data_IF_258847994835
#
_entry.id   IF_258847994835
#
_cell.length_a   1.000
_cell.length_b   1.000
_cell.length_c   1.000
_cell.angle_alpha   90.00
_cell.angle_beta   90.00
_cell.angle_gamma   90.00
#
_symmetry.space_group_name_H-M   'P 1'
#
loop_
_entity.id
_entity.type
_entity.pdbx_description
1 polymer ?
#
# COMPACT_ATOMS: atom_id res chain seq x y z
N UNK A 1 -18.41 12.32 33.87
CA UNK A 1 -17.68 12.45 32.58
C UNK A 1 -18.00 11.31 31.61
N UNK A 2 -18.05 11.65 30.84
CA UNK A 2 -18.01 10.90 29.21
C UNK A 2 -16.81 10.45 29.16
N UNK A 3 -16.38 8.92 29.12
CA UNK A 3 -14.94 8.56 28.46
C UNK A 3 -14.65 8.97 27.04
N UNK A 4 -13.84 9.67 26.87
CA UNK A 4 -13.42 9.91 25.66
C UNK A 4 -13.11 8.84 24.98
N UNK A 5 -13.72 8.48 23.89
CA UNK A 5 -13.78 7.31 22.83
C UNK A 5 -12.49 7.32 22.01
N UNK A 6 -12.05 6.69 21.05
CA UNK A 6 -11.15 6.52 20.52
C UNK A 6 -10.66 8.01 19.67
N UNK A 7 -9.40 8.31 19.78
CA UNK A 7 -8.96 9.16 19.16
C UNK A 7 -9.34 9.36 17.64
N UNK A 8 -9.83 10.47 16.95
CA UNK A 8 -10.41 10.64 16.15
C UNK A 8 -9.12 10.71 15.26
N UNK A 9 -8.44 9.89 14.17
CA UNK A 9 -7.28 10.03 12.98
C UNK A 9 -7.30 11.07 12.23
N UNK A 10 -6.72 11.85 11.94
CA UNK A 10 -6.84 13.22 10.92
C UNK A 10 -6.99 12.93 10.03
N UNK A 11 -6.32 11.46 9.13
CA UNK A 11 -6.26 11.21 7.57
C UNK A 11 -6.32 9.61 8.02
N UNK A 12 -7.33 8.80 8.44
CA UNK A 12 -7.48 7.42 8.41
C UNK A 12 -7.63 6.71 6.71
N UNK A 13 -7.02 6.23 7.02
CA UNK A 13 -6.65 4.78 5.47
C UNK A 13 -8.52 4.44 5.52
N UNK A 14 -9.50 5.43 4.97
CA UNK A 14 -10.98 4.58 4.93
C UNK A 14 -10.75 3.89 3.74
N UNK A 15 -10.21 4.41 2.56
CA UNK A 15 -10.42 3.33 1.02
C UNK A 15 -10.02 2.13 0.98
N UNK A 16 -10.65 1.45 0.38
CA UNK A 16 -10.90 -0.08 -0.10
C UNK A 16 -10.46 -0.26 -1.28
N UNK A 17 -9.67 -1.47 -1.52
CA UNK A 17 -9.67 -1.51 -3.30
C UNK A 17 -8.96 -3.25 -3.06
N UNK A 18 -9.87 -3.61 -3.67
CA UNK A 18 -9.96 -5.12 -4.26
C UNK A 18 -9.32 -5.64 -5.05
N UNK A 19 -8.38 -6.42 -5.19
CA UNK A 19 -7.62 -6.78 -6.04
C UNK A 19 -7.56 -8.32 -6.35
N UNK A 20 -7.67 -8.80 -7.48
CA UNK A 20 -7.72 -10.18 -7.55
C UNK A 20 -6.39 -10.61 -8.63
N UNK A 21 -5.60 -11.69 -7.68
CA UNK A 21 -4.42 -12.10 -8.07
C UNK A 21 -4.58 -13.42 -8.26
N UNK A 22 -3.48 -14.13 -9.01
CA UNK A 22 -3.66 -16.01 -9.13
C UNK A 22 -2.80 -16.33 -7.68
N UNK A 23 -2.39 -17.54 -7.43
CA UNK A 23 -2.04 -18.03 -6.72
C UNK A 23 -0.79 -17.79 -6.39
N UNK A 24 -0.05 -17.64 -7.50
CA UNK A 24 1.47 -17.27 -7.81
C UNK A 24 1.89 -16.50 -7.47
N UNK A 25 1.10 -15.57 -8.07
CA UNK A 25 0.98 -14.00 -7.71
C UNK A 25 0.85 -13.13 -6.06
N UNK A 26 -0.16 -14.24 -5.19
CA UNK A 26 -0.28 -13.95 -4.39
C UNK A 26 0.69 -14.26 -3.49
N UNK A 27 1.50 -15.34 -3.76
CA UNK A 27 2.44 -16.06 -2.90
C UNK A 27 3.77 -15.10 -3.03
N UNK A 28 3.92 -14.86 -3.90
CA UNK A 28 4.99 -13.90 -4.86
C UNK A 28 5.29 -12.53 -3.48
N UNK A 29 3.98 -11.87 -3.62
CA UNK A 29 3.99 -10.66 -2.92
C UNK A 29 3.54 -10.91 -1.09
N UNK A 30 3.46 -12.04 -0.41
CA UNK A 30 2.83 -12.35 0.42
C UNK A 30 4.39 -12.52 1.02
N UNK A 31 5.22 -13.37 0.40
CA UNK A 31 6.69 -13.65 0.63
C UNK A 31 7.54 -12.78 0.89
N UNK A 32 7.63 -11.63 -0.01
CA UNK A 32 8.48 -10.53 -0.08
C UNK A 32 7.82 -9.65 1.07
N UNK A 33 6.67 -9.37 1.56
CA UNK A 33 6.16 -8.54 2.09
C UNK A 33 6.74 -9.62 3.54
N UNK A 34 6.82 -10.71 3.81
CA UNK A 34 7.37 -10.66 5.14
C UNK A 34 8.77 -10.74 5.12
N UNK A 35 9.81 -11.08 4.22
CA UNK A 35 10.97 -10.96 3.97
C UNK A 35 11.29 -9.52 4.23
N UNK A 36 10.65 -8.37 4.11
CA UNK A 36 10.88 -7.10 3.71
C UNK A 36 9.89 -6.51 4.87
N UNK A 37 9.74 -6.85 5.99
CA UNK A 37 8.66 -6.41 6.79
C UNK A 37 8.10 -5.31 6.63
N UNK A 38 7.17 -5.64 5.16
CA UNK A 38 6.24 -4.52 4.52
C UNK A 38 4.56 -5.18 4.56
N UNK A 39 3.80 -4.55 5.20
CA UNK A 39 2.58 -5.09 4.58
C UNK A 39 2.25 -5.15 2.78
N UNK A 40 1.22 -6.11 2.71
CA UNK A 40 0.71 -5.81 1.41
C UNK A 40 0.70 -4.30 0.86
N UNK A 41 -0.32 -3.77 1.70
CA UNK A 41 -0.70 -2.49 1.05
C UNK A 41 0.56 -1.55 1.02
N UNK A 42 1.33 -1.92 1.81
CA UNK A 42 2.95 -0.83 1.41
C UNK A 42 3.23 -0.93 0.29
N UNK A 43 3.42 -2.60 -0.09
CA UNK A 43 3.84 -2.85 -1.63
C UNK A 43 3.63 -2.20 -2.92
N UNK A 44 2.51 -2.36 -2.65
CA UNK A 44 1.50 -1.47 -4.02
C UNK A 44 1.51 -0.26 -3.95
N UNK A 45 1.07 0.49 -2.67
CA UNK A 45 1.26 1.77 -2.80
C UNK A 45 2.21 2.37 -3.63
N UNK A 46 3.91 1.48 -2.64
CA UNK A 46 4.94 1.99 -3.22
C UNK A 46 5.39 1.21 -4.58
N UNK A 47 5.20 0.71 -5.13
CA UNK A 47 4.73 0.36 -6.42
C UNK A 47 4.34 0.77 -7.47
N UNK A 48 3.12 1.29 -6.98
CA UNK A 48 2.88 3.01 -7.97
C UNK A 48 3.02 4.06 -7.43
N UNK A 49 4.44 4.14 -6.83
CA UNK A 49 4.93 5.79 -6.79
C UNK A 49 5.92 5.55 -7.20
N UNK A 50 6.89 4.17 -7.22
CA UNK A 50 7.80 4.38 -8.14
C UNK A 50 7.40 4.43 -9.77
N UNK A 51 6.44 3.88 -10.47
CA UNK A 51 5.56 3.85 -11.70
C UNK A 51 5.62 5.50 -12.09
N UNK A 52 5.03 6.39 -11.26
CA UNK A 52 4.63 8.01 -11.32
C UNK A 52 6.21 8.46 -11.22
N UNK A 53 7.18 7.80 -10.43
CA UNK A 53 8.46 8.59 -10.39
C UNK A 53 8.93 8.89 -11.92
N UNK A 54 8.82 6.93 -12.30
CA UNK A 54 9.69 6.57 -13.66
C UNK A 54 8.62 7.42 -15.04
N UNK A 55 7.37 7.59 -14.99
CA UNK A 55 6.60 8.65 -15.74
C UNK A 55 7.24 10.10 -15.97
N UNK A 56 7.52 10.72 -14.50
CA UNK A 56 8.17 12.06 -14.97
C UNK A 56 9.47 12.06 -15.06
N UNK A 57 10.21 11.30 -14.89
CA UNK A 57 11.54 10.80 -15.29
C UNK A 57 12.10 11.07 -16.98
N UNK A 58 10.97 10.58 -17.38
CA UNK A 58 11.01 9.94 -18.88
C UNK A 58 10.54 11.57 -20.07
N UNK A 59 9.46 12.26 -18.79
CA UNK A 59 9.29 13.59 -19.62
C UNK A 59 9.67 14.67 -19.52
N UNK A 60 10.80 14.70 -18.85
CA UNK A 60 11.94 15.69 -17.98
C UNK A 60 13.37 15.53 -18.58
N UNK A 61 13.25 14.08 -19.37
CA UNK A 61 14.64 13.88 -19.73
C UNK A 61 14.53 14.07 -21.05
#
# INVERSE_FOLDING_TARGET
MAKMGRPRLENPRSERVFIRLTKDEHTDVREYAANHNLTITQIFVQGFKKLREQENEEQNG
#
